data_IF_114768749933
#
_entry.id   IF_114768749933
#
_cell.length_a   1.000
_cell.length_b   1.000
_cell.length_c   1.000
_cell.angle_alpha   90.00
_cell.angle_beta   90.00
_cell.angle_gamma   90.00
#
_symmetry.space_group_name_H-M   'P 1'
#
loop_
_entity.id
_entity.type
_entity.pdbx_description
1 polymer ?
#
# COMPACT_ATOMS: atom_id res chain seq x y z
N UNK A 1 -2.23 -4.90 -11.85
CA UNK A 1 -3.27 -5.53 -12.18
C UNK A 1 -3.45 -6.42 -11.99
N UNK A 2 -4.38 -7.04 -11.49
CA UNK A 2 -4.40 -8.85 -11.48
C UNK A 2 -5.21 -9.08 -12.26
N UNK A 3 -5.27 -10.83 -12.71
CA UNK A 3 -6.61 -11.20 -13.58
C UNK A 3 -7.97 -11.06 -12.88
N UNK A 4 -7.79 -11.26 -11.29
CA UNK A 4 -9.16 -10.84 -10.88
C UNK A 4 -9.37 -9.08 -10.47
N UNK A 5 -8.34 -8.08 -10.34
CA UNK A 5 -8.72 -6.81 -10.76
C UNK A 5 -7.59 -6.38 -10.51
N UNK A 6 -8.03 -4.90 -9.79
CA UNK A 6 -7.27 -3.81 -9.91
C UNK A 6 -6.37 -3.85 -7.82
N UNK A 7 -5.50 -3.97 -7.45
CA UNK A 7 -4.82 -3.81 -6.46
C UNK A 7 -4.45 -2.49 -5.86
N UNK A 8 -4.29 -2.61 -4.28
CA UNK A 8 -3.34 -1.81 -4.19
C UNK A 8 -2.01 -2.19 -2.66
N UNK A 9 -1.00 -1.71 -3.52
CA UNK A 9 0.40 -2.49 -2.82
C UNK A 9 1.14 -1.50 -2.99
N UNK A 10 1.86 -1.59 -1.04
CA UNK A 10 2.47 -0.61 -0.55
C UNK A 10 3.69 -0.81 -0.69
N UNK A 11 4.92 -0.64 -1.58
CA UNK A 11 6.12 -0.76 -1.37
C UNK A 11 6.99 -0.07 -0.60
N UNK A 12 8.12 -0.50 0.29
CA UNK A 12 9.09 0.35 0.90
C UNK A 12 10.35 0.09 0.76
N UNK A 13 11.35 1.55 0.10
CA UNK A 13 12.49 0.94 -0.20
C UNK A 13 13.34 1.26 0.89
N UNK A 14 14.20 0.62 1.78
CA UNK A 14 15.34 1.32 2.36
C UNK A 14 16.44 1.25 1.63
N UNK A 15 17.37 2.61 1.97
CA UNK A 15 18.58 2.86 1.32
C UNK A 15 19.61 3.15 2.60
N UNK A 16 20.81 2.66 2.48
CA UNK A 16 21.40 3.03 3.35
C UNK A 16 22.74 3.60 3.23
N UNK A 17 23.78 3.82 3.68
CA UNK A 17 24.84 4.44 3.21
C UNK A 17 25.95 4.40 2.39
N UNK A 18 26.58 2.85 2.21
CA UNK A 18 26.75 1.94 1.49
C UNK A 18 26.06 1.68 -0.05
N UNK A 19 24.64 2.49 -0.11
CA UNK A 19 23.93 2.09 -1.57
C UNK A 19 23.39 0.90 -1.08
N UNK A 20 23.24 0.21 -0.27
CA UNK A 20 22.41 -1.55 0.04
C UNK A 20 20.75 -0.73 0.22
N UNK A 21 20.15 -1.36 -1.20
CA UNK A 21 18.86 -1.18 -0.83
C UNK A 21 18.45 -2.52 -0.76
N UNK A 22 17.22 -2.40 0.03
CA UNK A 22 16.60 -3.60 0.34
C UNK A 22 14.64 -3.14 0.46
N UNK A 23 14.58 -4.07 -0.34
CA UNK A 23 12.69 -3.59 -0.41
C UNK A 23 11.84 -4.68 -0.37
N UNK A 24 10.79 -4.14 0.62
CA UNK A 24 9.50 -5.07 1.39
C UNK A 24 8.53 -4.78 0.67
N UNK A 25 7.25 -5.24 0.53
CA UNK A 25 5.93 -4.57 0.07
C UNK A 25 5.10 -4.82 1.78
N UNK A 26 3.84 -4.54 1.51
CA UNK A 26 2.50 -5.04 2.55
C UNK A 26 1.92 -5.95 1.95
N UNK A 27 0.71 -6.77 2.13
CA UNK A 27 -0.20 -7.54 1.86
C UNK A 27 -0.92 -7.10 0.76
N UNK A 28 -1.13 -6.02 0.76
CA UNK A 28 -2.34 -5.49 -0.96
C UNK A 28 -3.46 -5.94 -0.31
N UNK A 29 -4.57 -5.72 -0.94
CA UNK A 29 -5.65 -5.35 -1.07
C UNK A 29 -6.44 -5.16 -2.82
N UNK A 30 -7.56 -5.81 -2.97
CA UNK A 30 -8.07 -5.66 -4.21
C UNK A 30 -8.99 -4.21 -4.06
N UNK A 31 -9.44 -3.80 -5.00
CA UNK A 31 -10.38 -2.45 -5.19
C UNK A 31 -11.68 -2.76 -5.66
N UNK A 32 -12.92 -2.40 -5.13
CA UNK A 32 -14.24 -2.79 -6.23
C UNK A 32 -13.87 -2.48 -7.55
N UNK A 33 -15.18 -3.01 -8.62
CA UNK A 33 -14.98 -2.41 -9.93
C UNK A 33 -14.79 -1.39 -10.03
N UNK A 34 -15.88 -0.77 -9.34
CA UNK A 34 -16.17 0.12 -9.56
C UNK A 34 -14.93 1.55 -8.90
N UNK A 35 -14.14 1.57 -8.57
CA UNK A 35 -13.13 2.10 -7.95
C UNK A 35 -12.51 1.84 -8.93
N UNK A 36 -12.15 0.95 -9.54
CA UNK A 36 -10.87 0.47 -10.59
C UNK A 36 -11.77 0.68 -12.09
N UNK A 37 -12.93 0.88 -11.90
CA UNK A 37 -13.40 1.80 -13.87
C UNK A 37 -13.01 2.97 -13.85
N UNK A 38 -13.02 3.92 -12.19
CA UNK A 38 -12.90 5.03 -12.49
C UNK A 38 -11.29 5.81 -12.17
N UNK A 39 -11.28 5.11 -11.66
CA UNK A 39 -8.75 4.82 -11.73
C UNK A 39 -8.65 4.76 -13.01
N UNK A 40 -9.52 3.80 -13.99
CA UNK A 40 -9.05 3.72 -15.27
C UNK A 40 -9.25 4.49 -16.22
N UNK A 41 -10.67 5.11 -15.75
CA UNK A 41 -10.82 7.02 -16.46
C UNK A 41 -10.10 8.29 -16.11
N UNK A 42 -8.84 7.66 -15.02
CA UNK A 42 -8.19 9.19 -15.15
C UNK A 42 -8.10 9.59 -13.94
N UNK A 43 -9.22 9.13 -12.59
CA UNK A 43 -9.27 9.74 -11.25
C UNK A 43 -8.43 8.95 -10.41
N UNK A 44 -8.51 9.76 -9.03
CA UNK A 44 -6.80 9.26 -8.40
C UNK A 44 -7.71 8.13 -7.83
N UNK A 45 -7.18 7.40 -6.73
CA UNK A 45 -7.48 6.61 -5.81
C UNK A 45 -8.84 7.52 -4.58
N UNK A 46 -8.22 8.67 -4.31
CA UNK A 46 -8.70 9.69 -3.87
C UNK A 46 -9.76 10.06 -4.20
N UNK A 47 -9.80 10.64 -5.64
CA UNK A 47 -10.72 11.14 -6.04
C UNK A 47 -12.34 10.22 -6.16
N UNK A 48 -11.63 8.85 -6.47
CA UNK A 48 -12.53 8.42 -7.09
C UNK A 48 -13.77 7.64 -5.59
N UNK A 49 -12.89 7.45 -4.22
CA UNK A 49 -13.61 7.75 -2.39
C UNK A 49 -14.33 8.50 -2.45
N UNK A 50 -13.67 9.79 -2.86
CA UNK A 50 -14.55 11.24 -2.46
C UNK A 50 -15.94 10.80 -3.33
N UNK A 51 -16.15 10.70 -4.35
CA UNK A 51 -16.92 10.68 -5.03
C UNK A 51 -18.11 9.74 -5.27
N UNK A 52 -17.80 8.22 -4.91
CA UNK A 52 -18.43 7.09 -4.79
C UNK A 52 -19.01 6.93 -3.35
N UNK A 53 -18.42 7.48 -2.25
CA UNK A 53 -18.42 7.20 -0.98
C UNK A 53 -18.61 8.36 0.09
N UNK A 54 -18.59 9.79 -1.09
CA UNK A 54 -18.64 11.12 0.06
C UNK A 54 -17.50 11.46 1.26
N UNK A 55 -16.12 11.09 1.11
CA UNK A 55 -15.21 10.49 1.73
C UNK A 55 -14.41 11.88 1.75
N UNK A 56 -15.20 13.22 2.50
CA UNK A 56 -14.28 14.26 2.80
C UNK A 56 -12.79 14.15 2.76
N UNK A 57 -11.92 15.57 2.08
CA UNK A 57 -10.52 15.49 2.14
C UNK A 57 -9.70 15.33 3.31
N UNK A 58 -10.40 15.63 4.68
CA UNK A 58 -9.95 15.60 5.88
C UNK A 58 -10.60 14.43 6.53
N UNK A 59 -11.60 13.56 6.73
CA UNK A 59 -12.13 12.44 7.01
C UNK A 59 -12.13 11.52 7.61
N UNK A 60 -10.59 10.55 7.21
CA UNK A 60 -9.99 9.28 7.74
C UNK A 60 -8.83 9.20 7.33
N UNK A 61 -8.08 9.21 8.28
CA UNK A 61 -7.15 9.29 9.02
C UNK A 61 -6.49 7.73 7.67
N UNK A 62 -7.04 6.66 7.56
CA UNK A 62 -7.06 5.51 7.06
C UNK A 62 -6.65 5.19 5.84
N UNK A 63 -7.38 5.90 4.62
CA UNK A 63 -7.04 5.94 3.55
C UNK A 63 -8.22 4.84 2.88
N UNK A 64 -8.02 4.32 1.62
CA UNK A 64 -8.98 3.54 1.02
C UNK A 64 -9.10 2.38 1.88
N UNK A 65 -8.11 1.49 2.39
CA UNK A 65 -8.13 0.50 3.15
C UNK A 65 -8.95 0.31 4.68
N UNK A 66 -8.74 1.67 5.30
CA UNK A 66 -9.47 2.06 6.01
C UNK A 66 -11.21 1.88 5.86
N UNK A 67 -11.52 2.69 5.00
CA UNK A 67 -12.69 3.02 4.56
C UNK A 67 -13.17 0.96 4.31
N UNK A 68 -12.88 0.38 3.64
CA UNK A 68 -13.18 -1.32 2.93
C UNK A 68 -12.52 -1.93 4.13
N UNK A 69 -11.84 -2.24 5.13
CA UNK A 69 -12.20 -2.85 6.34
C UNK A 69 -12.95 -2.52 7.19
N UNK A 70 -13.70 -0.98 7.26
CA UNK A 70 -14.50 -0.69 8.85
C UNK A 70 -13.69 -0.41 9.32
N UNK A 71 -12.24 -0.03 9.69
CA UNK A 71 -11.38 0.55 10.09
C UNK A 71 -10.42 -0.86 10.88
N UNK A 72 -11.07 -1.75 10.13
CA UNK A 72 -10.13 -2.85 10.97
C UNK A 72 -7.83 -2.87 10.58
N UNK A 73 -8.10 -2.26 9.30
CA UNK A 73 -7.11 -1.89 9.00
C UNK A 73 -6.66 -0.86 8.33
N UNK A 74 -5.62 0.20 8.61
CA UNK A 74 -5.65 0.98 8.11
C UNK A 74 -4.05 1.73 7.15
N UNK A 75 -3.93 2.82 6.63
CA UNK A 75 -3.06 3.05 5.85
C UNK A 75 -1.72 2.76 6.30
N UNK A 76 -1.14 3.07 7.64
CA UNK A 76 -0.08 2.70 8.68
C UNK A 76 0.13 1.79 8.71
N UNK A 77 -0.87 0.90 9.12
CA UNK A 77 -0.68 -0.66 9.38
C UNK A 77 -0.21 -1.46 8.08
N UNK A 78 -0.31 -1.45 6.53
CA UNK A 78 -0.38 -1.63 5.56
C UNK A 78 0.97 -0.82 5.62
N UNK A 79 2.04 0.17 5.72
CA UNK A 79 3.00 1.10 5.64
C UNK A 79 4.36 0.39 6.43
N UNK A 80 3.54 -0.03 7.73
CA UNK A 80 4.46 -0.75 8.61
C UNK A 80 4.90 -1.98 8.39
N UNK A 81 3.87 -2.81 7.68
CA UNK A 81 4.02 -4.48 6.80
C UNK A 81 5.43 -4.02 6.18
N UNK A 82 4.84 -3.08 5.15
CA UNK A 82 5.74 -3.04 4.07
C UNK A 82 7.49 -2.54 4.10
N UNK A 83 7.72 -1.89 5.38
CA UNK A 83 8.99 -1.12 6.44
C UNK A 83 9.41 -2.23 6.86
N UNK A 84 8.55 -3.55 7.40
CA UNK A 84 8.79 -4.36 8.14
C UNK A 84 9.70 -5.56 7.47
N UNK A 85 8.66 -5.52 6.39
CA UNK A 85 9.50 -6.69 5.03
C UNK A 85 10.76 -6.02 4.13
N UNK A 86 10.68 -4.90 4.30
CA UNK A 86 11.90 -4.51 3.82
C UNK A 86 13.19 -4.38 4.59
N UNK A 87 12.98 -4.11 6.27
CA UNK A 87 13.97 -4.65 7.11
C UNK A 87 14.20 -6.30 7.28
N UNK A 88 13.61 -7.22 6.84
CA UNK A 88 13.50 -8.79 6.29
C UNK A 88 15.21 -9.05 6.32
N UNK A 89 15.56 -8.66 5.15
CA UNK A 89 17.53 -8.51 4.92
C UNK A 89 17.93 -8.13 5.88
N UNK A 90 18.15 -7.01 6.32
CA UNK A 90 18.41 -6.21 7.70
C UNK A 90 18.56 -7.09 8.90
N UNK A 91 17.71 -7.11 9.14
CA UNK A 91 17.42 -8.39 10.58
C UNK A 91 18.61 -8.68 10.38
N UNK A 92 18.43 -10.09 9.36
CA UNK A 92 19.31 -11.66 9.40
C UNK A 92 20.44 -11.35 7.79
N UNK A 93 20.92 -10.41 7.93
CA UNK A 93 22.25 -9.94 7.16
C UNK A 93 23.13 -11.07 6.72
N UNK A 94 23.28 -11.82 7.82
CA UNK A 94 24.37 -12.77 7.90
C UNK A 94 23.36 -13.85 6.56
N UNK A 95 22.27 -14.19 6.65
CA UNK A 95 21.35 -14.97 5.47
C UNK A 95 21.18 -14.17 4.11
N UNK A 96 21.70 -13.22 4.09
CA UNK A 96 21.14 -12.64 2.55
C UNK A 96 22.09 -11.98 1.77
N UNK A 97 23.99 -12.31 1.86
CA UNK A 97 24.93 -12.03 1.61
C UNK A 97 24.97 -10.20 1.48
N UNK A 98 26.22 -10.23 1.65
CA UNK A 98 26.26 -8.43 1.84
C UNK A 98 27.64 -8.51 0.24
N UNK A 99 25.67 -7.63 -0.31
CA UNK A 99 26.82 -7.44 -1.76
C UNK A 99 26.58 -5.59 -1.52
#
# INVERSE_FOLDING_TARGET
>A
ETADGLYDVQYCAIVDKRGVVTIGHGSGFRYPEEVAKKVREGLTVGETFHELYGLEQNGRRGGAIGYLTKGVLDRTGLAEQAVLAAMVPRIRQELYGQN
#
